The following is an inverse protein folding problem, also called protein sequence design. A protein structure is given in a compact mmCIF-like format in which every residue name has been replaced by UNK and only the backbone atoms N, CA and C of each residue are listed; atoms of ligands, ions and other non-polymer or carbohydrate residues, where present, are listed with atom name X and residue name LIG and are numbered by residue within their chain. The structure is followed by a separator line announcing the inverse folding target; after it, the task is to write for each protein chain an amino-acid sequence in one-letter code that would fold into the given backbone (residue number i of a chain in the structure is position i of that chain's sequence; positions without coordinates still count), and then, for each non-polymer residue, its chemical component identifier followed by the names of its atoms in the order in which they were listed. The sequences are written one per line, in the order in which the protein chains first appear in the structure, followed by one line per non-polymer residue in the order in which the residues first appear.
data_IF_223481658667
#
_entry.id   IF_223481658667
#
_cell.length_a   1.000
_cell.length_b   1.000
_cell.length_c   1.000
_cell.angle_alpha   90.00
_cell.angle_beta   90.00
_cell.angle_gamma   90.00
#
_symmetry.space_group_name_H-M   'P 1'
#
loop_
_entity.id
_entity.type
_entity.pdbx_description
1 polymer ?
#
# COMPACT_ATOMS: atom_id res chain seq x y z
N UNK A 1 16.21 -13.76 1.48
CA UNK A 1 14.91 -12.79 1.16
C UNK A 1 14.94 -12.83 -0.74
N UNK A 2 13.59 -13.64 -1.09
CA UNK A 2 13.61 -13.66 -2.26
C UNK A 2 12.43 -12.81 -2.96
N UNK A 3 12.75 -11.53 -2.52
CA UNK A 3 12.19 -10.19 -2.64
C UNK A 3 12.23 -10.17 -4.11
N UNK A 4 10.61 -9.72 -4.82
CA UNK A 4 10.83 -9.15 -5.95
C UNK A 4 10.65 -7.54 -5.86
N UNK A 5 10.88 -6.81 -6.71
CA UNK A 5 10.18 -5.27 -6.90
C UNK A 5 8.82 -5.20 -7.76
N UNK A 6 7.68 -4.66 -7.13
CA UNK A 6 6.66 -4.48 -8.52
C UNK A 6 6.36 -3.07 -8.95
N UNK A 7 6.72 -2.78 -9.88
CA UNK A 7 6.04 -1.33 -10.42
C UNK A 7 5.02 -1.19 -11.13
N UNK A 8 4.17 -0.42 -10.61
CA UNK A 8 2.98 0.05 -10.51
C UNK A 8 2.22 1.19 -11.28
N UNK A 9 1.90 1.74 -11.87
CA UNK A 9 1.36 2.92 -12.10
C UNK A 9 0.20 3.17 -11.81
N UNK A 10 -0.41 3.86 -10.49
CA UNK A 10 -1.74 4.31 -9.94
C UNK A 10 -2.34 5.57 -10.56
N UNK A 11 -3.49 5.86 -10.18
CA UNK A 11 -3.99 7.07 -10.45
C UNK A 11 -3.87 8.32 -9.45
N UNK A 12 -3.60 9.42 -10.04
CA UNK A 12 -2.66 10.22 -8.77
C UNK A 12 -3.85 10.80 -7.82
N UNK A 13 -5.45 10.62 -7.65
CA UNK A 13 -5.92 11.10 -6.57
C UNK A 13 -5.86 9.32 -6.03
N UNK A 14 -5.56 8.09 -5.97
CA UNK A 14 -5.43 6.68 -5.53
C UNK A 14 -3.77 7.38 -4.98
N UNK A 15 -3.28 7.27 -5.38
CA UNK A 15 -1.34 8.09 -4.34
C UNK A 15 -2.07 8.81 -3.63
N UNK A 16 -2.58 10.50 -4.06
CA UNK A 16 -3.17 10.95 -2.80
C UNK A 16 -3.25 10.56 -1.56
N UNK A 17 -4.66 9.65 -1.68
CA UNK A 17 -5.08 9.36 -0.81
C UNK A 17 -4.36 8.43 0.20
N UNK A 18 -3.95 7.33 -0.43
CA UNK A 18 -2.60 6.43 0.57
C UNK A 18 -1.29 7.43 0.69
N UNK A 19 -1.09 8.45 0.86
CA UNK A 19 0.01 9.25 1.01
C UNK A 19 -0.69 9.96 2.27
N UNK A 20 -1.27 10.51 2.45
CA UNK A 20 -2.77 11.07 3.34
C UNK A 20 -2.41 9.82 4.38
N UNK A 21 -2.74 9.09 4.35
CA UNK A 21 -2.85 7.79 5.35
C UNK A 21 -1.58 7.05 5.67
N UNK A 22 -0.64 6.71 5.03
CA UNK A 22 0.60 6.83 5.62
C UNK A 22 0.90 7.60 6.61
N UNK A 23 0.85 8.65 6.02
CA UNK A 23 1.50 10.46 6.97
C UNK A 23 0.96 10.34 8.03
N UNK A 24 -0.77 10.22 8.14
CA UNK A 24 -1.64 9.87 9.84
C UNK A 24 -0.87 9.02 10.33
N UNK A 25 -0.56 7.88 10.05
CA UNK A 25 -0.44 6.66 10.65
C UNK A 25 1.38 6.66 10.98
N UNK A 26 1.94 7.47 10.01
CA UNK A 26 3.51 7.54 10.21
C UNK A 26 4.36 6.60 10.36
N UNK A 27 4.25 5.72 8.93
CA UNK A 27 4.58 4.59 8.26
C UNK A 27 4.80 4.69 6.74
N UNK A 28 5.72 3.94 6.27
CA UNK A 28 6.05 4.41 4.54
C UNK A 28 4.87 4.24 3.68
N UNK A 29 4.73 4.74 2.54
CA UNK A 29 4.22 4.33 1.74
C UNK A 29 3.91 2.98 1.28
N UNK A 30 5.00 2.09 1.37
CA UNK A 30 5.18 0.76 1.07
C UNK A 30 4.68 -0.07 2.17
N UNK A 31 4.54 0.53 3.13
CA UNK A 31 4.02 -0.22 4.18
C UNK A 31 2.71 0.11 4.40
N UNK A 32 2.05 0.96 3.95
CA UNK A 32 0.46 0.99 3.80
C UNK A 32 0.22 0.12 2.72
N UNK A 33 0.70 0.30 0.83
CA UNK A 33 0.26 -0.74 0.23
C UNK A 33 0.64 -2.47 0.90
N UNK A 34 1.40 -3.08 1.84
CA UNK A 34 1.36 -4.37 2.30
C UNK A 34 0.28 -4.34 2.81
N UNK A 35 -0.10 -3.46 3.84
CA UNK A 35 -1.19 -3.37 4.95
C UNK A 35 -2.56 -3.81 4.18
N UNK A 36 -3.20 -3.00 2.85
CA UNK A 36 -4.19 -2.21 2.36
C UNK A 36 -3.60 -4.52 1.63
N UNK A 37 -2.91 -4.90 0.34
CA UNK A 37 -2.74 -6.02 0.44
C UNK A 37 -3.34 -6.98 1.43
N UNK A 38 -2.54 -6.70 2.77
CA UNK A 38 -3.03 -8.40 3.39
C UNK A 38 -4.68 -8.09 4.03
N UNK A 39 -5.01 -6.93 4.17
CA UNK A 39 -6.64 -7.12 4.66
C UNK A 39 -7.27 -7.48 3.31
N UNK A 40 -7.20 -7.39 1.99
CA UNK A 40 -7.63 -7.08 0.81
C UNK A 40 -7.58 -9.33 0.84
N UNK A 41 -6.52 -9.97 1.20
CA UNK A 41 -6.26 -11.25 0.77
C UNK A 41 -6.84 -12.00 1.98
N UNK A 42 -6.70 -11.51 3.38
CA UNK A 42 -7.24 -11.79 4.40
C UNK A 42 -8.80 -12.32 4.50
N UNK A 43 -9.47 -11.17 4.07
CA UNK A 43 -10.76 -10.45 3.78
C UNK A 43 -11.58 -11.61 3.03
N UNK A 44 -10.63 -12.50 1.77
CA UNK A 44 -11.00 -13.61 1.03
C UNK A 44 -10.76 -14.67 1.16
N UNK A 45 -10.38 -14.89 2.75
CA UNK A 45 -10.67 -16.10 3.67
C UNK A 45 -11.87 -16.38 3.99
#
# INVERSE_FOLDING_TARGET
MNDKALNIKIPSELYEKLKKEAESKNISLASIVRLICSEYFDKKK
#
